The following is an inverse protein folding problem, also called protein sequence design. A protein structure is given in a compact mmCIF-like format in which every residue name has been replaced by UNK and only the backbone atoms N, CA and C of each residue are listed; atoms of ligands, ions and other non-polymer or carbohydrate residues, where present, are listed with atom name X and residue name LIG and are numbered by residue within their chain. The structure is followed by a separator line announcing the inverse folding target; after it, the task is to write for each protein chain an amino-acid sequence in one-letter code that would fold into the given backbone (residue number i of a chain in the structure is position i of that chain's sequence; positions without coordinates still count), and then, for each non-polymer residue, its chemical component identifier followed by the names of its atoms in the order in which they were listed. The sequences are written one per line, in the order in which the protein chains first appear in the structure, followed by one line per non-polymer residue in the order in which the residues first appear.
data_IF_228125141249
#
_entry.id   IF_228125141249
#
_cell.length_a   1.000
_cell.length_b   1.000
_cell.length_c   1.000
_cell.angle_alpha   90.00
_cell.angle_beta   90.00
_cell.angle_gamma   90.00
#
_symmetry.space_group_name_H-M   'P 1'
#
loop_
_entity.id
_entity.type
_entity.pdbx_description
1 polymer ?
#
# COMPACT_ATOMS: atom_id res chain seq x y z
N UNK A 1 3.34 -9.33 -6.14
CA UNK A 1 3.30 -8.13 -6.67
C UNK A 1 2.60 -7.17 -5.76
N UNK A 2 1.97 -5.91 -6.11
CA UNK A 2 1.34 -5.51 -4.75
C UNK A 2 0.49 -4.03 -5.36
N UNK A 3 -0.25 -3.79 -4.59
CA UNK A 3 -1.07 -2.45 -4.94
C UNK A 3 -1.15 -1.42 -3.65
N UNK A 4 -1.02 -0.28 -4.05
CA UNK A 4 -1.50 0.54 -2.66
C UNK A 4 -2.18 1.59 -2.95
N UNK A 5 -3.31 2.02 -2.20
CA UNK A 5 -4.40 3.29 -2.55
C UNK A 5 -4.70 3.91 -1.45
N UNK A 6 -4.56 5.47 -1.76
CA UNK A 6 -5.18 6.00 -0.91
C UNK A 6 -7.24 6.32 -1.06
N UNK A 7 -7.77 6.48 -0.35
CA UNK A 7 -9.52 7.00 -0.34
C UNK A 7 -10.18 7.69 0.74
N UNK A 8 -10.75 8.86 -0.11
CA UNK A 8 -11.25 9.96 1.45
C UNK A 8 -12.44 9.95 0.89
N UNK A 9 -13.06 10.48 2.04
CA UNK A 9 -14.55 10.60 2.32
C UNK A 9 -14.58 12.16 3.15
N UNK A 10 -15.47 11.64 4.69
CA UNK A 10 -15.36 12.15 5.80
C UNK A 10 -14.07 11.73 6.88
N UNK A 11 -13.54 10.56 6.43
CA UNK A 11 -12.34 9.99 7.25
C UNK A 11 -11.57 9.65 5.76
N UNK A 12 -10.02 8.84 6.02
CA UNK A 12 -9.29 9.44 5.68
C UNK A 12 -8.47 7.34 5.67
N UNK A 13 -8.47 6.83 4.41
CA UNK A 13 -8.19 5.78 4.62
C UNK A 13 -6.97 5.17 3.35
N UNK A 14 -6.27 4.23 3.92
CA UNK A 14 -5.14 3.67 3.60
C UNK A 14 -4.67 2.63 3.41
N UNK A 15 -4.63 1.96 2.15
CA UNK A 15 -4.17 0.28 2.10
C UNK A 15 -3.72 -0.28 1.15
N UNK A 16 -3.69 -1.40 1.34
CA UNK A 16 -2.97 -2.11 -0.22
C UNK A 16 -3.35 -3.89 -0.34
N UNK A 17 -3.20 -4.62 -1.33
CA UNK A 17 -2.94 -5.53 -1.69
C UNK A 17 -1.56 -6.20 -1.54
N UNK A 18 -1.39 -7.39 -0.44
CA UNK A 18 -0.22 -8.47 -0.63
C UNK A 18 -0.22 -9.68 -1.93
N UNK A 19 0.28 -9.22 -2.98
CA UNK A 19 0.53 -10.27 -3.60
C UNK A 19 1.72 -11.10 -3.67
N UNK A 20 1.34 -12.13 -3.53
CA UNK A 20 2.75 -12.94 -3.26
C UNK A 20 2.02 -14.76 -3.54
N UNK A 21 3.30 -15.56 -3.37
CA UNK A 21 3.30 -16.78 -3.48
C UNK A 21 2.90 -17.80 -2.60
N UNK A 22 3.32 -16.89 -0.91
CA UNK A 22 3.23 -17.45 -0.13
C UNK A 22 3.15 -16.76 1.18
N UNK A 23 2.31 -16.48 2.17
CA UNK A 23 2.79 -15.99 3.56
C UNK A 23 4.04 -16.04 4.50
N UNK A 24 4.46 -15.03 4.97
CA UNK A 24 5.90 -15.06 5.76
C UNK A 24 5.42 -15.57 7.19
N UNK A 25 3.57 -15.23 7.35
CA UNK A 25 3.04 -15.27 8.64
C UNK A 25 2.96 -13.86 9.08
N UNK A 26 2.33 -13.12 8.22
CA UNK A 26 1.80 -11.89 8.17
C UNK A 26 0.83 -11.78 9.66
N UNK A 27 1.03 -10.60 10.02
CA UNK A 27 0.56 -10.33 11.39
C UNK A 27 -0.12 -8.72 11.32
N UNK A 28 -1.06 -8.91 12.01
CA UNK A 28 -1.80 -7.47 12.79
C UNK A 28 -0.73 -6.94 13.38
N UNK A 29 0.01 -5.64 13.41
CA UNK A 29 0.99 -5.63 14.70
C UNK A 29 1.03 -4.01 15.13
N UNK A 30 0.58 -3.97 16.77
CA UNK A 30 0.40 -2.55 16.89
C UNK A 30 1.60 -2.50 17.77
N UNK A 31 2.45 -1.17 17.50
CA UNK A 31 3.89 -0.80 18.03
C UNK A 31 3.22 0.15 18.95
N UNK A 32 3.33 0.11 20.49
CA UNK A 32 3.29 1.21 21.15
C UNK A 32 3.98 2.10 21.60
N UNK A 33 3.69 3.42 21.83
CA UNK A 33 4.66 4.51 22.04
C UNK A 33 6.09 4.56 22.65
N UNK A 34 6.45 3.27 23.23
CA UNK A 34 7.64 3.21 23.97
C UNK A 34 8.02 2.36 23.81
N UNK A 35 7.72 1.14 22.78
CA UNK A 35 8.85 0.18 22.36
C UNK A 35 9.68 0.51 21.56
N UNK A 36 10.86 -0.01 21.83
CA UNK A 36 12.17 0.62 21.16
C UNK A 36 12.31 0.78 19.68
N UNK A 37 12.15 0.82 19.11
CA UNK A 37 13.13 0.86 17.83
C UNK A 37 14.69 1.41 17.61
N UNK A 38 15.33 -0.42 17.34
CA UNK A 38 16.52 -0.07 17.22
C UNK A 38 17.20 -0.64 15.75
N UNK A 39 17.61 0.82 15.15
CA UNK A 39 17.86 0.92 13.91
C UNK A 39 19.54 0.26 13.65
N UNK A 40 19.51 -0.28 12.32
CA UNK A 40 21.34 -0.90 12.08
C UNK A 40 21.79 0.24 12.01
N UNK A 41 21.82 1.78 11.23
CA UNK A 41 22.83 2.20 11.01
C UNK A 41 22.84 3.55 11.86
N UNK A 42 21.82 3.51 12.91
CA UNK A 42 21.72 5.14 13.57
C UNK A 42 21.13 4.65 15.32
N UNK A 43 20.64 5.74 15.73
CA UNK A 43 20.53 5.75 17.32
C UNK A 43 19.38 5.07 17.37
N UNK A 44 18.59 4.14 18.71
CA UNK A 44 17.65 4.23 18.72
C UNK A 44 16.42 4.94 19.34
N UNK A 45 14.88 4.60 18.53
CA UNK A 45 13.90 5.60 19.52
C UNK A 45 13.18 4.88 19.94
N UNK A 46 13.52 5.65 21.66
CA UNK A 46 13.05 5.37 22.76
C UNK A 46 11.35 5.30 22.83
N UNK A 47 11.03 6.77 22.34
CA UNK A 47 9.34 6.97 22.18
C UNK A 47 9.01 7.37 20.88
N UNK A 48 8.24 7.22 20.32
CA UNK A 48 7.31 7.92 18.80
C UNK A 48 5.89 7.66 18.93
N UNK A 49 5.51 7.66 18.11
CA UNK A 49 4.01 7.73 17.44
C UNK A 49 3.34 6.31 17.47
N UNK A 50 2.26 6.05 18.23
CA UNK A 50 2.07 4.71 18.11
C UNK A 50 1.77 3.77 16.51
N UNK A 51 1.98 2.61 16.00
CA UNK A 51 1.73 2.23 14.74
C UNK A 51 0.95 1.16 14.83
N UNK A 52 -0.18 0.90 13.79
CA UNK A 52 -0.96 -0.24 13.18
C UNK A 52 -0.61 -0.63 12.00
N UNK A 53 -0.27 -1.74 11.58
CA UNK A 53 0.03 -2.02 10.05
C UNK A 53 -0.01 -3.60 10.41
N UNK A 54 0.36 -4.44 9.36
CA UNK A 54 0.64 -5.89 8.58
C UNK A 54 2.41 -6.07 8.57
N UNK A 55 2.76 -6.55 9.51
CA UNK A 55 4.01 -7.13 9.83
C UNK A 55 4.19 -8.29 9.70
N UNK A 56 5.93 -8.81 9.25
CA UNK A 56 6.59 -10.23 9.54
C UNK A 56 7.55 -9.46 10.93
N UNK A 57 6.93 -10.13 11.79
CA UNK A 57 7.67 -10.23 13.32
C UNK A 57 8.56 -11.15 13.09
N UNK A 58 9.88 -10.89 13.34
CA UNK A 58 11.29 -11.40 13.03
C UNK A 58 12.46 -11.16 14.26
N UNK A 59 12.82 -11.64 15.49
CA UNK A 59 13.71 -11.52 16.37
C UNK A 59 12.56 -10.17 17.36
N UNK A 60 11.87 -10.29 17.03
CA UNK A 60 11.13 -8.75 18.00
C UNK A 60 11.19 -7.76 17.10
N UNK A 61 11.52 -7.77 15.85
CA UNK A 61 11.15 -6.49 15.29
C UNK A 61 10.41 -6.27 13.93
N UNK A 62 9.37 -6.00 14.00
CA UNK A 62 7.95 -5.52 12.94
C UNK A 62 8.81 -5.10 11.85
N UNK A 63 8.74 -6.12 10.58
CA UNK A 63 9.12 -5.88 9.26
C UNK A 63 8.07 -5.53 8.61
N UNK A 64 7.57 -4.05 8.96
CA UNK A 64 6.08 -3.91 8.09
C UNK A 64 5.75 -3.58 6.37
N UNK A 65 4.96 -4.43 6.11
CA UNK A 65 4.76 -4.14 4.36
C UNK A 65 3.59 -2.57 4.38
N UNK A 66 2.83 -2.52 5.56
CA UNK A 66 2.27 -1.19 5.48
C UNK A 66 2.00 -0.97 6.66
N UNK A 67 1.92 0.67 7.18
CA UNK A 67 1.46 0.57 8.38
C UNK A 67 1.12 2.45 8.69
N UNK A 68 0.02 2.28 9.58
CA UNK A 68 -0.63 3.95 9.76
C UNK A 68 0.14 3.90 11.15
N UNK A 69 0.19 5.49 11.69
CA UNK A 69 0.26 5.91 12.87
C UNK A 69 -0.64 6.11 13.27
N UNK A 70 -0.17 6.94 14.39
CA UNK A 70 -1.99 7.54 15.20
C UNK A 70 -2.20 9.19 15.04
N UNK A 71 -1.04 9.39 14.03
CA UNK A 71 -1.52 10.71 13.45
C UNK A 71 -2.08 10.79 12.36
N UNK A 72 -1.99 9.83 11.77
CA UNK A 72 -3.39 9.33 10.20
C UNK A 72 -1.79 9.30 9.32
N UNK A 73 -0.78 9.38 9.19
CA UNK A 73 0.42 8.91 8.28
C UNK A 73 0.22 7.45 8.09
N UNK A 74 0.14 7.28 6.73
CA UNK A 74 0.32 5.91 6.28
C UNK A 74 1.55 5.61 5.12
N UNK A 75 1.83 4.31 5.61
CA UNK A 75 3.06 4.26 4.49
C UNK A 75 3.30 2.87 4.03
N UNK A 76 3.30 2.44 2.68
CA UNK A 76 3.42 0.87 2.08
C UNK A 76 4.49 0.47 1.42
N UNK A 77 5.22 -0.29 1.73
CA UNK A 77 6.64 -0.69 0.96
C UNK A 77 6.09 -1.64 -0.18
N UNK A 78 6.82 -1.63 -1.14
CA UNK A 78 6.01 -2.70 -2.64
C UNK A 78 7.36 -2.73 -3.13
N UNK A 79 7.06 -4.09 -3.91
CA UNK A 79 8.71 -4.98 -4.81
C UNK A 79 8.57 -3.92 -5.61
N UNK A 80 9.92 -3.60 -6.05
CA UNK A 80 10.44 -2.96 -7.58
C UNK A 80 11.43 -3.22 -7.57
N UNK A 81 11.88 -4.49 -7.83
CA UNK A 81 12.75 -5.63 -8.35
C UNK A 81 13.22 -4.67 -9.93
N UNK A 82 14.59 -4.83 -9.82
CA UNK A 82 15.49 -4.82 -10.89
C UNK A 82 15.40 -2.87 -11.44
N UNK A 83 14.84 -1.88 -10.36
CA UNK A 83 14.71 -0.45 -10.02
C UNK A 83 15.21 -0.23 -8.87
N UNK A 84 15.49 -0.90 -8.08
CA UNK A 84 15.50 -0.06 -6.86
C UNK A 84 17.08 -0.50 -6.58
N UNK A 85 17.90 0.87 -6.21
CA UNK A 85 19.66 1.15 -5.94
C UNK A 85 19.48 1.20 -4.31
N UNK A 86 20.01 1.06 -3.82
CA UNK A 86 20.77 2.01 -2.24
C UNK A 86 22.14 1.65 -1.96
N UNK A 87 21.90 3.09 -1.74
CA UNK A 87 23.61 3.59 -1.27
C UNK A 87 24.47 3.21 -0.46
N UNK A 88 25.48 3.17 -0.48
CA UNK A 88 26.64 2.90 0.73
C UNK A 88 26.31 3.97 2.21
N UNK A 89 26.52 3.86 3.04
CA UNK A 89 26.50 5.22 3.99
C UNK A 89 27.16 5.61 3.89
N UNK A 90 26.79 7.10 4.36
CA UNK A 90 27.57 8.50 4.05
C UNK A 90 27.65 9.44 5.03
N UNK A 91 28.60 9.74 5.71
CA UNK A 91 28.60 10.95 7.28
C UNK A 91 27.64 11.78 7.04
N UNK A 92 27.36 12.45 5.93
CA UNK A 92 26.70 13.97 5.98
C UNK A 92 24.66 13.68 6.14
N UNK A 93 24.24 12.24 6.28
CA UNK A 93 22.89 12.06 6.49
C UNK A 93 22.53 10.92 7.26
N UNK A 94 21.30 10.68 7.61
CA UNK A 94 21.07 9.60 8.50
C UNK A 94 21.10 8.62 7.68
N UNK A 95 21.48 7.02 7.60
CA UNK A 95 21.80 6.08 7.09
C UNK A 95 20.42 5.08 7.89
N UNK A 96 19.48 4.55 7.00
CA UNK A 96 18.89 3.21 7.33
C UNK A 96 18.29 2.59 6.19
N UNK A 97 18.26 1.54 6.84
CA UNK A 97 18.25 0.32 6.34
C UNK A 97 16.85 0.26 5.44
N UNK A 98 16.63 0.06 3.95
CA UNK A 98 15.31 0.06 3.46
C UNK A 98 14.21 -0.72 3.95
N UNK A 99 14.28 -1.31 5.05
CA UNK A 99 13.19 -2.26 5.58
C UNK A 99 12.84 -1.33 6.95
N UNK A 100 13.79 -0.50 6.97
CA UNK A 100 13.22 0.40 8.22
C UNK A 100 12.19 1.49 8.39
N UNK A 101 12.47 1.87 6.98
CA UNK A 101 11.94 3.53 6.23
C UNK A 101 10.21 3.40 7.12
N UNK A 102 9.41 2.52 7.31
CA UNK A 102 8.12 2.55 7.25
C UNK A 102 8.31 2.94 8.92
N UNK A 103 9.18 2.40 9.74
CA UNK A 103 8.95 2.46 11.43
C UNK A 103 9.99 4.06 10.98
N UNK A 104 10.74 3.89 10.64
CA UNK A 104 11.45 5.57 10.73
C UNK A 104 10.93 6.35 10.46
N UNK A 105 10.09 6.57 9.44
CA UNK A 105 9.49 7.70 9.10
C UNK A 105 8.07 7.63 10.32
N UNK A 106 7.21 6.89 10.21
CA UNK A 106 6.21 6.63 11.29
C UNK A 106 5.85 7.18 12.42
N UNK A 107 7.25 6.71 12.89
CA UNK A 107 7.81 7.10 14.59
C UNK A 107 7.92 8.33 14.92
N UNK A 108 8.34 9.33 13.58
CA UNK A 108 8.43 10.61 13.99
C UNK A 108 7.52 11.66 13.05
N UNK A 109 6.95 11.34 11.92
CA UNK A 109 6.58 12.52 11.35
C UNK A 109 4.67 11.92 11.31
N UNK A 110 4.20 13.61 11.29
CA UNK A 110 2.85 13.43 11.75
C UNK A 110 2.01 13.59 10.47
N UNK A 111 3.00 14.00 9.07
CA UNK A 111 2.55 14.39 7.84
C UNK A 111 3.41 14.39 6.61
N UNK A 112 2.73 14.43 5.63
CA UNK A 112 3.72 13.78 4.34
C UNK A 112 4.96 15.16 4.07
N UNK A 113 4.40 16.52 4.76
CA UNK A 113 5.44 17.52 4.41
C UNK A 113 6.89 17.59 5.48
N UNK A 114 6.69 16.64 6.49
CA UNK A 114 7.07 16.67 7.75
C UNK A 114 8.50 14.83 7.30
N UNK A 115 7.40 14.12 7.01
CA UNK A 115 8.11 12.84 6.12
C UNK A 115 9.27 13.61 4.74
N UNK A 116 8.78 14.01 3.75
CA UNK A 116 9.38 14.73 2.70
C UNK A 116 10.90 15.70 3.71
N UNK A 117 10.72 16.22 4.51
CA UNK A 117 11.30 17.12 4.87
C UNK A 117 12.30 16.21 5.75
N UNK A 118 12.32 14.97 6.32
CA UNK A 118 12.78 14.06 7.31
C UNK A 118 13.47 12.86 5.84
N UNK A 119 12.61 12.83 4.82
CA UNK A 119 13.59 11.85 3.83
C UNK A 119 14.88 12.75 2.79
N UNK A 120 15.00 13.88 3.08
CA UNK A 120 15.58 14.95 2.35
C UNK A 120 16.98 14.76 2.83
N UNK A 121 16.79 14.45 4.26
CA UNK A 121 17.88 14.24 5.15
C UNK A 121 18.68 13.05 5.50
N UNK A 122 18.07 11.79 4.95
CA UNK A 122 17.83 10.23 5.12
C UNK A 122 18.67 9.81 3.78
N UNK A 123 19.67 9.28 3.86
CA UNK A 123 20.85 8.23 3.02
C UNK A 123 19.48 6.71 3.24
N UNK A 124 19.01 5.59 2.24
CA UNK A 124 18.66 4.22 2.19
C UNK A 124 19.35 3.82 1.94
N UNK A 125 20.28 2.61 2.54
CA UNK A 125 21.21 1.59 2.32
C UNK A 125 20.88 0.20 2.34
N UNK A 126 21.36 -0.52 1.32
CA UNK A 126 21.11 -1.78 1.18
C UNK A 126 21.57 -2.70 2.04
N UNK A 127 21.13 -2.78 3.63
CA UNK A 127 21.43 -3.68 4.10
C UNK A 127 20.03 -4.63 5.02
N UNK A 128 20.92 -6.17 4.77
CA UNK A 128 19.81 -7.06 4.79
C UNK A 128 19.33 -7.19 6.34
N UNK A 129 18.09 -7.60 6.58
CA UNK A 129 17.56 -7.67 7.83
C UNK A 129 18.30 -8.81 8.19
N UNK A 130 18.80 -10.31 8.06
CA UNK A 130 19.48 -11.29 8.08
C UNK A 130 20.04 -11.94 7.29
N UNK A 131 20.78 -13.24 7.38
CA UNK A 131 20.85 -14.08 5.98
C UNK A 131 19.90 -14.49 5.21
N UNK A 132 18.67 -14.85 6.08
CA UNK A 132 17.08 -15.30 5.81
C UNK A 132 16.77 -14.56 5.31
N UNK A 133 16.75 -13.27 5.25
CA UNK A 133 16.03 -12.26 4.80
C UNK A 133 16.65 -10.95 4.06
N UNK A 134 17.32 -11.30 2.90
CA UNK A 134 17.67 -10.55 2.06
C UNK A 134 17.34 -8.88 1.75
N UNK A 135 18.31 -7.74 1.41
CA UNK A 135 17.92 -6.65 1.20
C UNK A 135 16.63 -7.11 0.11
N UNK A 136 15.69 -6.27 0.25
CA UNK A 136 14.51 -5.94 -0.32
C UNK A 136 14.60 -5.15 -1.31
N UNK A 137 14.11 -5.45 -2.72
CA UNK A 137 14.13 -4.36 -3.46
C UNK A 137 12.52 -3.84 -3.60
N UNK A 138 12.29 -2.45 -2.87
CA UNK A 138 11.52 -1.78 -2.74
C UNK A 138 11.38 -0.25 -3.08
N UNK A 139 10.07 0.25 -3.36
CA UNK A 139 9.46 1.31 -3.24
C UNK A 139 8.26 1.83 -2.57
N UNK A 140 7.91 3.04 -1.94
CA UNK A 140 7.10 3.56 -1.05
C UNK A 140 5.66 4.48 -1.62
N UNK A 141 4.87 4.49 -1.04
CA UNK A 141 3.65 5.59 -0.99
C UNK A 141 3.75 5.96 0.45
N UNK A 142 3.50 7.70 0.69
CA UNK A 142 3.76 7.87 2.02
C UNK A 142 2.16 8.58 1.39
N UNK A 143 1.14 9.07 2.33
CA UNK A 143 -0.05 9.73 2.50
C UNK A 143 -0.17 9.67 4.12
N UNK A 144 -0.99 11.31 3.83
CA UNK A 144 -1.74 11.38 4.93
C UNK A 144 -3.06 11.99 4.52
N UNK A 145 -4.48 12.71 5.01
CA UNK A 145 -5.47 12.83 4.36
C UNK A 145 -5.55 14.17 3.05
N UNK A 146 -4.44 14.82 2.80
CA UNK A 146 -4.53 15.97 2.30
C UNK A 146 -3.33 15.51 1.19
N UNK A 147 -2.22 14.95 1.23
CA UNK A 147 -1.21 14.96 0.15
C UNK A 147 -0.74 13.00 0.19
N UNK A 148 -0.10 12.94 -0.92
CA UNK A 148 0.49 11.66 -0.96
C UNK A 148 1.42 11.55 -2.16
N UNK A 149 2.54 11.20 -1.85
CA UNK A 149 3.99 11.25 -2.55
C UNK A 149 4.02 9.74 -2.40
N UNK A 150 5.31 9.59 -3.55
CA UNK A 150 6.06 8.18 -3.77
C UNK A 150 7.33 8.65 -3.86
N UNK A 151 8.07 7.12 -3.19
CA UNK A 151 9.66 7.45 -2.77
C UNK A 151 9.91 6.18 -3.75
N UNK A 152 11.36 6.71 -4.39
CA UNK A 152 12.14 5.63 -5.08
C UNK A 152 13.68 6.35 -4.77
N UNK A 153 14.58 4.88 -4.68
CA UNK A 153 15.34 4.88 -4.71
C UNK A 153 15.66 3.96 -5.62
N UNK A 154 16.84 5.19 -6.47
CA UNK A 154 17.32 4.43 -7.87
C UNK A 154 18.39 5.16 -8.19
N UNK A 155 19.45 4.90 -9.20
CA UNK A 155 20.73 4.44 -9.75
C UNK A 155 20.96 5.80 -9.44
N UNK A 156 20.25 7.48 -9.70
CA UNK A 156 20.66 8.36 -9.49
C UNK A 156 20.27 9.51 -7.83
N UNK A 157 20.22 8.26 -7.26
CA UNK A 157 19.73 8.40 -6.03
C UNK A 157 17.99 8.37 -5.26
N UNK A 158 17.52 8.88 -4.70
CA UNK A 158 16.12 8.87 -3.78
C UNK A 158 15.76 10.10 -4.53
N UNK A 159 14.45 9.69 -4.81
CA UNK A 159 13.52 10.53 -5.74
C UNK A 159 12.11 10.20 -4.83
N UNK A 160 11.65 11.53 -4.90
CA UNK A 160 10.32 11.98 -4.01
C UNK A 160 9.29 12.63 -4.96
N UNK A 161 8.15 11.81 -5.66
CA UNK A 161 7.44 12.44 -6.22
C UNK A 161 6.11 12.67 -5.50
N UNK A 162 5.48 14.10 -6.29
CA UNK A 162 4.23 14.28 -5.85
C UNK A 162 2.95 13.40 -6.19
N UNK A 163 2.16 12.53 -5.56
CA UNK A 163 1.32 11.41 -6.16
C UNK A 163 0.34 11.72 -5.81
N UNK A 164 -0.59 12.58 -6.96
CA UNK A 164 -1.94 13.02 -7.00
C UNK A 164 -2.86 11.79 -7.14
N UNK A 165 -2.70 10.92 -7.29
CA UNK A 165 -3.84 10.03 -7.83
C UNK A 165 -3.86 8.91 -6.35
N UNK A 166 -2.82 8.93 -5.87
CA UNK A 166 -2.89 8.70 -4.31
C UNK A 166 -3.05 6.81 -4.67
N UNK A 167 -2.19 6.34 -5.59
CA UNK A 167 -1.80 4.57 -6.28
C UNK A 167 -0.55 4.80 -6.68
N UNK A 168 0.30 3.56 -6.07
CA UNK A 168 1.11 3.06 -6.48
C UNK A 168 0.88 1.20 -6.79
N UNK A 169 1.85 0.63 -7.72
CA UNK A 169 1.80 -0.15 -8.18
C UNK A 169 3.36 -0.97 -7.72
N UNK A 170 3.54 -1.73 -8.55
CA UNK A 170 5.50 -2.43 -8.91
C UNK A 170 5.76 -1.37 -10.24
N UNK A 171 7.18 -2.11 -10.89
CA UNK A 171 7.76 -1.82 -12.28
C UNK A 171 6.44 -1.50 -13.11
N UNK A 172 6.75 -0.20 -13.90
CA UNK A 172 7.65 0.88 -13.88
C UNK A 172 7.79 1.47 -13.44
N UNK A 173 9.04 2.70 -12.97
CA UNK A 173 8.72 3.60 -12.15
C UNK A 173 7.94 4.68 -12.19
N UNK A 174 7.62 5.14 -11.03
CA UNK A 174 6.17 5.99 -10.93
C UNK A 174 5.62 7.01 -11.70
N UNK A 175 6.80 7.87 -12.84
CA UNK A 175 6.87 8.74 -13.70
C UNK A 175 6.40 8.18 -14.58
N UNK A 176 6.73 7.03 -15.06
CA UNK A 176 6.52 6.10 -16.21
C UNK A 176 5.17 6.03 -15.79
N UNK A 177 4.38 5.48 -15.03
CA UNK A 177 3.06 5.13 -14.67
C UNK A 177 2.29 6.59 -14.81
N UNK A 178 2.66 7.61 -14.27
CA UNK A 178 2.08 8.73 -14.83
C UNK A 178 1.92 9.13 -15.88
N UNK A 179 2.93 8.81 -16.83
CA UNK A 179 3.09 9.11 -17.82
C UNK A 179 1.92 8.35 -18.76
N UNK A 180 1.81 7.19 -18.53
CA UNK A 180 1.01 6.11 -19.46
C UNK A 180 -0.70 6.84 -18.85
N UNK A 181 -0.93 7.15 -17.92
CA UNK A 181 -2.46 7.85 -17.86
C UNK A 181 -2.64 8.45 -18.77
N UNK A 182 -2.42 9.45 -19.11
CA UNK A 182 -2.76 9.94 -20.77
C UNK A 182 -2.98 9.37 -21.76
N UNK A 183 -2.71 7.94 -21.66
CA UNK A 183 -3.07 7.04 -23.31
C UNK A 183 -4.45 6.78 -22.67
N UNK A 184 -4.88 7.04 -21.33
CA UNK A 184 -6.22 6.45 -21.19
C UNK A 184 -7.22 7.22 -20.53
N UNK A 185 -7.10 8.72 -20.71
CA UNK A 185 -7.97 10.05 -20.61
C UNK A 185 -8.99 9.74 -21.30
N UNK A 186 -9.40 9.24 -22.52
CA UNK A 186 -10.61 8.93 -23.02
C UNK A 186 -11.79 8.01 -22.11
N UNK A 187 -11.15 7.43 -21.07
CA UNK A 187 -11.85 6.33 -20.04
C UNK A 187 -12.50 7.58 -19.33
N UNK A 188 -14.05 6.81 -19.66
CA UNK A 188 -15.53 7.61 -18.37
C UNK A 188 -15.94 6.62 -18.01
N UNK A 189 -17.08 6.91 -16.47
CA UNK A 189 -17.89 5.99 -16.02
C UNK A 189 -19.17 6.32 -16.75
N UNK A 190 -18.88 7.10 -17.60
CA UNK A 190 -20.34 7.61 -18.83
C UNK A 190 -20.61 6.51 -20.35
N UNK A 191 -21.44 6.90 -20.69
CA UNK A 191 -21.49 6.29 -22.04
C UNK A 191 -21.04 6.75 -23.15
N UNK A 192 -20.26 6.64 -24.11
CA UNK A 192 -19.31 7.08 -24.83
C UNK A 192 -20.18 7.89 -25.63
N UNK A 193 -19.75 9.02 -26.32
CA UNK A 193 -20.61 9.90 -27.21
C UNK A 193 -19.43 9.08 -28.69
N UNK A 194 -20.22 9.30 -29.77
CA UNK A 194 -19.17 9.21 -31.19
C UNK A 194 -18.13 10.63 -31.43
N UNK A 195 -17.51 10.14 -30.78
CA UNK A 195 -15.97 10.72 -31.53
C UNK A 195 -15.35 10.56 -32.20
N UNK A 196 -15.71 9.39 -33.45
CA UNK A 196 -14.81 8.33 -34.00
C UNK A 196 -14.87 9.25 -35.74
N UNK A 197 -16.58 9.25 -35.97
CA UNK A 197 -17.04 10.15 -37.15
C UNK A 197 -18.15 10.51 -36.83
N UNK A 198 -18.59 11.86 -38.04
CA UNK A 198 -19.76 12.05 -37.75
C UNK A 198 -20.44 11.40 -39.11
N UNK A 199 -19.75 10.63 -39.98
CA UNK A 199 -20.11 10.15 -41.21
C UNK A 199 -20.92 8.92 -40.82
N UNK A 200 -20.52 8.44 -39.47
CA UNK A 200 -21.36 7.07 -38.96
C UNK A 200 -21.82 7.16 -37.39
N UNK A 201 -23.17 6.40 -37.46
CA UNK A 201 -23.76 6.60 -36.40
C UNK A 201 -23.42 5.04 -35.69
N UNK A 202 -23.47 4.73 -34.15
CA UNK A 202 -23.04 3.63 -33.77
C UNK A 202 -23.75 3.72 -32.56
N UNK A 203 -24.59 1.83 -31.90
CA UNK A 203 -25.52 2.29 -31.15
C UNK A 203 -24.74 1.65 -29.78
N UNK A 204 -25.20 1.99 -29.00
CA UNK A 204 -24.45 1.78 -27.61
C UNK A 204 -25.60 0.13 -27.11
N UNK A 205 -24.41 -0.64 -27.29
CA UNK A 205 -25.27 -2.08 -27.33
C UNK A 205 -24.92 -2.37 -25.91
N UNK A 206 -24.58 -2.13 -24.98
CA UNK A 206 -23.89 -2.34 -23.33
C UNK A 206 -24.08 -1.04 -22.66
N UNK A 207 -24.01 -1.36 -21.07
CA UNK A 207 -23.54 0.10 -19.98
C UNK A 207 -22.18 -0.26 -19.86
N UNK A 208 -21.79 0.39 -19.50
CA UNK A 208 -20.27 0.66 -18.89
C UNK A 208 -19.28 0.85 -19.96
N UNK A 209 -19.60 1.36 -21.40
CA UNK A 209 -19.39 0.97 -22.78
C UNK A 209 -18.30 2.39 -22.69
N UNK A 210 -18.27 3.31 -21.34
CA UNK A 210 -17.28 4.37 -21.52
C UNK A 210 -15.91 4.25 -20.86
N UNK A 211 -15.86 2.96 -20.03
CA UNK A 211 -14.24 1.98 -19.78
C UNK A 211 -14.08 1.16 -20.81
N UNK A 212 -14.14 1.24 -22.28
CA UNK A 212 -13.66 -0.04 -23.18
C UNK A 212 -12.31 0.38 -23.11
N UNK A 213 -11.57 -0.61 -23.00
CA UNK A 213 -10.47 -0.43 -23.36
C UNK A 213 -9.25 -0.21 -22.06
N UNK A 214 -10.09 -0.29 -20.67
CA UNK A 214 -9.57 -0.46 -19.17
C UNK A 214 -8.78 -1.37 -19.40
N UNK A 215 -7.19 -1.67 -18.95
CA UNK A 215 -6.76 -2.80 -18.97
C UNK A 215 -7.48 -4.17 -18.21
N UNK A 216 -7.58 -5.10 -18.71
CA UNK A 216 -7.94 -6.28 -17.49
C UNK A 216 -6.89 -7.38 -17.15
N UNK A 217 -5.45 -7.20 -17.44
CA UNK A 217 -4.73 -8.04 -17.34
C UNK A 217 -4.09 -7.83 -15.64
N UNK A 218 -3.16 -8.74 -14.98
CA UNK A 218 -2.58 -8.44 -14.04
C UNK A 218 -1.15 -7.68 -13.59
N UNK A 219 -0.90 -7.31 -14.26
CA UNK A 219 0.65 -6.45 -15.07
C UNK A 219 0.25 -5.49 -13.67
N UNK A 220 1.37 -5.09 -13.27
CA UNK A 220 1.75 -3.76 -12.83
C UNK A 220 1.25 -2.47 -13.40
N UNK A 221 1.47 -2.24 -14.59
CA UNK A 221 0.90 -0.94 -15.24
C UNK A 221 -0.61 -0.84 -15.49
N UNK A 222 -0.97 -2.28 -15.88
CA UNK A 222 -2.31 -2.47 -16.02
C UNK A 222 -3.20 -2.27 -14.42
N UNK A 223 -3.04 -2.87 -13.81
CA UNK A 223 -3.42 -2.65 -11.94
C UNK A 223 -3.18 -1.55 -11.71
N UNK A 224 -2.47 -0.38 -11.90
CA UNK A 224 -2.25 0.83 -11.79
C UNK A 224 -3.30 1.98 -12.50
N UNK A 225 -3.15 1.53 -13.60
CA UNK A 225 -4.55 1.97 -14.11
C UNK A 225 -5.97 1.75 -13.90
N UNK A 226 -6.01 0.40 -13.83
CA UNK A 226 -7.09 0.18 -13.46
C UNK A 226 -8.07 0.85 -11.80
N UNK A 227 -6.90 0.28 -10.82
CA UNK A 227 -6.81 1.26 -9.49
C UNK A 227 -7.35 2.78 -9.40
N UNK A 228 -6.24 3.47 -10.55
CA UNK A 228 -6.53 4.56 -10.75
C UNK A 228 -8.16 5.15 -11.16
N UNK A 229 -8.38 4.81 -12.44
CA UNK A 229 -9.59 5.01 -12.97
C UNK A 229 -10.69 4.58 -11.66
N UNK A 230 -10.72 3.21 -10.70
CA UNK A 230 -11.69 2.55 -10.09
C UNK A 230 -11.94 3.79 -9.03
N UNK A 231 -11.07 4.53 -8.41
CA UNK A 231 -10.68 5.12 -6.83
C UNK A 231 -11.41 6.82 -7.57
N UNK A 232 -10.58 6.95 -8.82
CA UNK A 232 -11.25 8.33 -9.24
C UNK A 232 -12.45 8.71 -9.58
N UNK A 233 -13.46 7.73 -9.63
CA UNK A 233 -14.58 7.58 -10.33
C UNK A 233 -15.89 6.68 -9.00
N UNK A 234 -14.97 6.48 -8.29
CA UNK A 234 -15.89 5.44 -7.12
C UNK A 234 -16.35 6.34 -6.10
N UNK A 235 -17.55 5.96 -5.69
CA UNK A 235 -18.58 6.78 -4.49
C UNK A 235 -18.88 6.03 -3.91
N UNK A 236 -18.84 6.73 -2.50
CA UNK A 236 -19.54 5.82 -1.29
C UNK A 236 -20.42 6.59 -0.52
N UNK A 237 -21.22 5.81 0.54
CA UNK A 237 -21.70 7.08 1.42
C UNK A 237 -20.92 7.61 2.74
N UNK A 238 -21.33 8.50 3.37
CA UNK A 238 -20.66 9.30 4.51
C UNK A 238 -20.04 8.14 5.66
N UNK A 239 -20.81 6.95 5.66
CA UNK A 239 -20.66 6.48 6.81
C UNK A 239 -19.36 5.30 6.99
N UNK A 240 -18.58 5.11 8.02
CA UNK A 240 -16.99 4.56 7.81
C UNK A 240 -17.35 2.92 7.25
N UNK A 241 -18.13 2.14 7.95
CA UNK A 241 -19.10 1.03 7.31
C UNK A 241 -18.90 1.26 5.39
N UNK A 242 -19.25 1.93 4.85
CA UNK A 242 -19.96 2.32 3.26
C UNK A 242 -18.54 2.82 2.06
N UNK A 243 -17.30 3.56 3.21
CA UNK A 243 -16.05 3.46 3.08
C UNK A 243 -15.51 2.95 3.09
N UNK A 244 -15.06 2.16 3.89
CA UNK A 244 -14.68 0.80 3.77
C UNK A 244 -15.09 -0.49 3.03
N UNK A 245 -16.18 -0.54 3.10
CA UNK A 245 -16.94 -1.58 1.63
C UNK A 245 -16.14 -0.53 0.48
N UNK A 246 -16.15 0.36 0.06
CA UNK A 246 -16.29 0.81 -0.88
C UNK A 246 -14.57 0.81 -1.48
N UNK A 247 -13.60 1.02 -0.40
CA UNK A 247 -12.46 0.75 -0.52
C UNK A 247 -11.79 -0.39 -0.80
N UNK A 248 -12.64 -1.99 -0.17
CA UNK A 248 -12.71 -3.28 -0.83
C UNK A 248 -12.65 -3.22 -1.98
N UNK A 249 -13.73 -2.94 -2.61
CA UNK A 249 -14.19 -2.70 -4.14
C UNK A 249 -13.05 -2.37 -4.95
N UNK A 250 -12.59 -0.79 -4.28
CA UNK A 250 -11.63 -0.14 -5.18
C UNK A 250 -10.47 -1.62 -5.37
N UNK A 251 -9.66 -1.73 -4.49
CA UNK A 251 -8.57 -2.96 -4.33
C UNK A 251 -9.09 -3.97 -4.85
N UNK A 252 -9.90 -4.85 -4.70
CA UNK A 252 -11.02 -5.75 -5.12
C UNK A 252 -11.00 -5.65 -6.12
N UNK A 253 -10.74 -4.69 -7.25
CA UNK A 253 -10.30 -4.55 -8.73
C UNK A 253 -9.32 -5.22 -9.28
N UNK A 254 -8.73 -5.68 -9.08
CA UNK A 254 -7.08 -5.80 -9.09
C UNK A 254 -6.19 -7.13 -8.20
N UNK A 255 -7.31 -8.20 -7.48
CA UNK A 255 -7.05 -8.95 -6.92
C UNK A 255 -6.90 -10.11 -7.18
N UNK A 256 -5.61 -10.88 -7.64
CA UNK A 256 -4.70 -12.05 -7.90
C UNK A 256 -5.71 -13.42 -7.35
N UNK A 257 -6.32 -13.68 -8.50
CA UNK A 257 -6.47 -15.32 -8.36
C UNK A 257 -5.93 -16.27 -8.53
N UNK A 258 -5.92 -17.43 -7.72
CA UNK A 258 -5.00 -18.50 -7.70
C UNK A 258 -5.13 -18.81 -9.42
N UNK A 259 -3.97 -19.24 -10.04
CA UNK A 259 -3.88 -20.24 -11.71
C UNK A 259 -4.01 -18.71 -12.66
N UNK A 260 -4.29 -17.50 -12.22
CA UNK A 260 -3.81 -16.06 -13.21
C UNK A 260 -2.85 -15.77 -13.28
N UNK A 261 -1.88 -15.88 -12.08
CA UNK A 261 -0.50 -15.14 -12.60
C UNK A 261 0.19 -16.59 -11.91
N UNK A 262 0.95 -17.33 -12.95
CA UNK A 262 1.75 -18.19 -12.76
C UNK A 262 3.60 -18.05 -13.00
N UNK A 263 4.10 -17.76 -11.47
CA UNK A 263 5.60 -17.55 -11.08
C UNK A 263 6.79 -18.23 -11.18
N UNK A 264 6.45 -20.01 -11.09
CA UNK A 264 7.32 -20.68 -11.51
C UNK A 264 6.40 -22.08 -11.58
N UNK A 265 6.81 -22.73 -12.01
CA UNK A 265 6.00 -23.97 -12.50
C UNK A 265 5.28 -24.80 -11.14
N UNK A 266 3.92 -24.73 -10.98
CA UNK A 266 3.02 -25.06 -10.16
C UNK A 266 2.93 -23.85 -8.88
N UNK A 267 3.55 -22.68 -9.03
CA UNK A 267 4.07 -21.51 -7.77
C UNK A 267 2.89 -20.17 -8.31
N UNK A 268 1.91 -19.73 -7.80
CA UNK A 268 0.75 -19.19 -8.11
C UNK A 268 0.89 -17.77 -7.05
N UNK A 269 0.98 -16.42 -7.91
CA UNK A 269 0.82 -15.47 -7.44
C UNK A 269 -0.61 -14.68 -6.76
N UNK A 270 -1.10 -14.94 -5.62
CA UNK A 270 -2.47 -14.62 -5.04
C UNK A 270 -2.37 -13.20 -4.05
N UNK A 271 -3.48 -13.12 -4.02
CA UNK A 271 -3.86 -11.62 -2.56
C UNK A 271 -3.76 -12.07 -1.53
N UNK A 272 -2.81 -12.17 -0.70
CA UNK A 272 -2.35 -12.71 0.39
C UNK A 272 -3.25 -12.27 1.31
N UNK A 273 -3.53 -10.82 1.86
CA UNK A 273 -4.13 -9.69 1.76
C UNK A 273 -4.63 -8.54 1.47
N UNK A 274 -5.48 -8.37 1.57
CA UNK A 274 -6.19 -6.56 1.40
C UNK A 274 -6.29 -5.95 2.61
N UNK A 275 -5.42 -5.00 2.70
CA UNK A 275 -6.32 -4.02 3.86
C UNK A 275 -6.55 -2.54 3.65
N UNK A 276 -7.14 -2.42 4.54
CA UNK A 276 -7.68 -0.96 4.91
C UNK A 276 -7.77 -0.03 6.01
N UNK A 277 -6.83 0.91 6.35
CA UNK A 277 -6.74 1.24 7.45
C UNK A 277 -7.41 2.69 7.32
N UNK A 278 -8.36 3.22 8.35
CA UNK A 278 -9.50 4.20 8.48
C UNK A 278 -7.85 5.13 9.53
N UNK A 279 -7.27 5.95 8.28
CA UNK A 279 -5.79 6.71 9.41
C UNK A 279 -6.35 7.59 10.46
N UNK A 280 -7.76 7.92 10.05
CA UNK A 280 -7.94 8.90 11.23
C UNK A 280 -8.40 8.46 12.22
N UNK A 281 -8.71 7.30 12.60
CA UNK A 281 -8.99 6.80 13.72
C UNK A 281 -8.19 5.85 14.19
N UNK A 282 -7.07 5.25 13.43
CA UNK A 282 -6.50 4.10 13.62
C UNK A 282 -6.87 2.97 14.26
N UNK A 283 -8.14 2.52 12.81
CA UNK A 283 -8.48 0.97 13.00
C UNK A 283 -8.08 0.38 11.44
N UNK A 284 -7.99 -0.52 11.52
CA UNK A 284 -7.16 -1.37 10.61
C UNK A 284 -7.87 -2.70 10.30
N UNK A 285 -8.43 -2.62 9.10
CA UNK A 285 -9.48 -3.91 8.55
C UNK A 285 -8.72 -4.44 7.50
N UNK A 286 -9.08 -5.77 7.50
CA UNK A 286 -8.22 -6.54 6.30
C UNK A 286 -9.04 -7.72 6.03
N UNK A 287 -9.17 -8.65 4.50
CA UNK A 287 -9.23 -9.75 4.34
C UNK A 287 -8.17 -10.42 4.00
N UNK A 288 -8.13 -12.12 3.73
CA UNK A 288 -7.42 -12.83 3.13
C UNK A 288 -7.69 -13.22 2.29
N UNK A 289 -6.71 -14.02 1.22
CA UNK A 289 -7.54 -14.89 0.30
C UNK A 289 -8.45 -15.72 0.65
N UNK A 290 -8.44 -16.79 1.97
CA UNK A 290 -9.24 -18.09 2.13
C UNK A 290 -10.45 -17.12 3.13
N UNK A 291 -10.08 -15.90 3.77
CA UNK A 291 -11.38 -15.24 4.43
C UNK A 291 -11.37 -14.07 4.04
N UNK A 292 -12.97 -14.24 3.27
CA UNK A 292 -13.62 -12.61 2.63
C UNK A 292 -14.22 -11.61 4.01
N UNK A 293 -14.24 -12.22 5.22
CA UNK A 293 -14.76 -11.81 5.95
C UNK A 293 -13.97 -10.61 6.82
N UNK A 294 -14.55 -8.93 6.20
CA UNK A 294 -13.59 -8.19 6.96
C UNK A 294 -13.47 -8.13 8.84
N UNK A 295 -12.51 -8.05 8.58
CA UNK A 295 -11.59 -8.18 10.32
C UNK A 295 -11.46 -7.01 10.49
N UNK A 296 -10.91 -6.04 11.81
CA UNK A 296 -10.82 -5.04 12.42
C UNK A 296 -9.60 -5.55 13.92
N UNK A 297 -8.88 -4.53 13.51
CA UNK A 297 -7.98 -4.09 15.10
C UNK A 297 -7.92 -2.83 15.20
N UNK A 298 -8.46 -2.10 16.17
CA UNK A 298 -8.58 -0.42 16.59
C UNK A 298 -7.41 -0.24 17.48
N UNK A 299 -6.33 -0.15 17.05
CA UNK A 299 -5.03 0.11 17.77
C UNK A 299 -5.82 1.31 19.14
N UNK A 300 -6.41 2.29 19.46
CA UNK A 300 -6.83 2.66 20.57
C UNK A 300 -7.27 1.88 21.72
N UNK A 301 -7.75 0.74 21.23
CA UNK A 301 -8.41 -0.54 22.57
C UNK A 301 -7.49 -1.14 22.88
N UNK A 302 -6.04 -0.68 22.82
CA UNK A 302 -4.54 -1.53 23.06
C UNK A 302 -3.55 -0.50 23.72
N UNK A 303 -2.90 -1.22 24.93
CA UNK A 303 -2.23 0.16 25.70
C UNK A 303 -0.93 0.14 24.84
N UNK A 304 -1.49 2.01 24.44
CA UNK A 304 -0.37 2.64 23.48
C UNK A 304 0.69 2.66 24.54
N UNK A 305 0.58 2.57 25.60
CA UNK A 305 1.82 3.02 26.25
C UNK A 305 2.80 2.16 27.00
N UNK A 306 2.73 0.35 26.47
CA UNK A 306 3.31 -0.57 26.51
C UNK A 306 4.56 -0.40 26.06
N UNK A 307 5.62 -1.43 26.23
CA UNK A 307 7.11 -1.61 25.35
C UNK A 307 7.23 -2.67 24.90
N UNK A 308 6.13 -3.78 24.54
CA UNK A 308 5.99 -4.61 23.67
C UNK A 308 4.96 -4.40 22.49
N UNK A 309 5.24 -5.57 21.55
CA UNK A 309 4.56 -5.45 20.71
C UNK A 309 3.24 -5.94 21.05
N UNK A 310 1.98 -5.68 20.46
CA UNK A 310 0.84 -6.13 20.73
C UNK A 310 0.63 -6.91 19.06
N UNK A 311 0.23 -8.13 18.66
CA UNK A 311 0.16 -8.97 17.42
C UNK A 311 -1.29 -9.68 17.66
N UNK A 312 -1.58 -9.65 16.74
CA UNK A 312 -2.73 -10.59 16.13
C UNK A 312 -2.30 -11.40 14.76
N UNK A 313 -2.68 -12.31 14.76
CA UNK A 313 -2.05 -13.70 13.40
C UNK A 313 -3.42 -13.43 12.33
N UNK A 314 -3.24 -13.56 11.48
CA UNK A 314 -4.39 -13.00 10.30
C UNK A 314 -5.42 -13.77 10.22
N UNK A 315 -6.65 -14.00 10.25
CA UNK A 315 -7.61 -14.97 10.23
C UNK A 315 -7.73 -15.11 8.64
N UNK A 316 -7.37 -16.70 8.68
CA UNK A 316 -7.10 -17.15 7.16
C UNK A 316 -8.46 -18.16 6.82
N UNK A 317 -9.21 -18.96 8.04
CA UNK A 317 -10.07 -19.77 7.95
C UNK A 317 -11.69 -19.26 7.34
N UNK A 318 -11.48 -20.04 6.08
CA UNK A 318 -12.82 -19.68 5.22
C UNK A 318 -13.78 -20.19 5.98
N UNK A 319 -15.00 -19.02 6.28
CA UNK A 319 -16.06 -18.85 6.64
C UNK A 319 -17.31 -18.76 5.84
N UNK A 320 -18.40 -19.58 5.88
CA UNK A 320 -19.43 -19.50 5.12
C UNK A 320 -20.34 -19.59 6.67
N UNK A 321 -21.18 -18.37 6.10
CA UNK A 321 -22.60 -17.67 6.87
C UNK A 321 -23.71 -18.56 6.79
N UNK A 322 -24.41 -19.26 7.27
CA UNK A 322 -25.52 -20.21 6.66
C UNK A 322 -26.88 -19.29 6.96
N UNK A 323 -27.56 -19.38 5.83
CA UNK A 323 -28.78 -18.37 6.30
C UNK A 323 -29.94 -19.14 6.80
N UNK A 324 -29.96 -20.30 6.68
CA UNK A 324 -31.18 -21.63 7.18
C UNK A 324 -29.93 -22.53 7.90
#
# INVERSE_FOLDING_TARGET
MCTAATYKTNDFYFGRTLDYEFSYGDEITVTPRNYPFNFKHTEPIESHHALIGTAHVANGYPLYYDAVNEKGLGIAGLNFVGNAVYAQPVDDKTNIAQFELIPWVLSQCAAVDEARTLLSKTNLVGTPFSDKLPTAQLHWIIADKDKSITVESVADGLKIYDNPIGVLTNNPPFETQMQRLNDFSYLSPKQPENNFSDKLSFDMYSRGMGAIGLPGDLSSASRFIRVAFTKMNSVSGDSEKESVSQFFHILGSVEQQRGCCEVADGKYEITIYTSCCNASKGIYYYTTYDNRRITAVDMHREDLWSNELIRYPMLTDSSILWQN
#
